data_IF_569629257304
#
_entry.id   IF_569629257304
#
_cell.length_a   1.000
_cell.length_b   1.000
_cell.length_c   1.000
_cell.angle_alpha   90.00
_cell.angle_beta   90.00
_cell.angle_gamma   90.00
#
_symmetry.space_group_name_H-M   'P 1'
#
loop_
_entity.id
_entity.type
_entity.pdbx_description
1 polymer ?
#
# COMPACT_ATOMS: atom_id res chain seq x y z
N UNK A 1 8.08 -36.72 -54.48
CA UNK A 1 8.82 -36.98 -53.61
C UNK A 1 8.90 -35.56 -53.19
N UNK A 2 9.03 -34.37 -53.81
CA UNK A 2 9.34 -33.37 -53.90
C UNK A 2 7.87 -32.12 -53.04
N UNK A 3 6.54 -32.46 -53.46
CA UNK A 3 6.02 -31.73 -52.72
C UNK A 3 5.55 -32.07 -51.23
N UNK A 4 5.70 -33.26 -51.09
CA UNK A 4 6.11 -33.82 -49.70
C UNK A 4 6.94 -33.09 -48.68
N UNK A 5 8.48 -32.96 -49.27
CA UNK A 5 8.93 -31.90 -48.44
C UNK A 5 8.70 -30.52 -48.67
N UNK A 6 7.71 -29.79 -49.45
CA UNK A 6 7.41 -28.57 -49.34
C UNK A 6 6.45 -28.25 -48.06
N UNK A 7 5.52 -29.26 -48.13
CA UNK A 7 4.08 -29.55 -47.54
C UNK A 7 4.77 -29.51 -46.00
N UNK A 8 6.29 -30.65 -45.69
CA UNK A 8 6.55 -30.46 -43.84
C UNK A 8 6.82 -29.00 -43.74
N UNK A 9 7.64 -28.16 -44.58
CA UNK A 9 8.48 -26.86 -44.27
C UNK A 9 7.27 -25.72 -43.94
N UNK A 10 6.11 -26.24 -44.91
CA UNK A 10 5.12 -24.81 -44.46
C UNK A 10 4.69 -25.69 -42.92
N UNK A 11 4.63 -26.85 -42.53
CA UNK A 11 4.33 -27.08 -41.44
C UNK A 11 5.60 -27.08 -40.09
N UNK A 12 6.47 -27.43 -40.63
CA UNK A 12 7.63 -27.46 -39.45
C UNK A 12 7.68 -25.17 -39.46
N UNK A 13 7.33 -24.37 -40.32
CA UNK A 13 7.21 -22.77 -40.03
C UNK A 13 6.17 -22.54 -39.42
N UNK A 14 4.88 -23.03 -39.59
CA UNK A 14 3.82 -22.83 -38.92
C UNK A 14 3.90 -22.89 -37.37
N UNK A 15 4.26 -24.20 -37.21
CA UNK A 15 4.66 -24.68 -35.96
C UNK A 15 5.60 -23.90 -34.92
N UNK A 16 6.38 -23.30 -36.01
CA UNK A 16 7.97 -22.63 -35.20
C UNK A 16 7.21 -21.23 -34.68
N UNK A 17 6.32 -20.69 -35.74
CA UNK A 17 5.29 -18.93 -35.85
C UNK A 17 4.32 -19.37 -34.37
N UNK A 18 4.03 -20.18 -33.97
CA UNK A 18 3.16 -20.90 -32.97
C UNK A 18 3.92 -21.19 -31.76
N UNK A 19 5.36 -21.70 -31.97
CA UNK A 19 5.97 -21.77 -30.64
C UNK A 19 6.62 -20.65 -30.09
N UNK A 20 7.00 -19.39 -31.10
CA UNK A 20 7.30 -17.62 -31.45
C UNK A 20 6.33 -17.32 -30.43
N UNK A 21 4.94 -17.43 -30.89
CA UNK A 21 4.15 -16.54 -30.07
C UNK A 21 3.91 -17.47 -29.19
N UNK A 22 3.62 -18.44 -28.59
CA UNK A 22 3.56 -18.66 -27.03
C UNK A 22 4.75 -18.25 -26.07
N UNK A 23 6.25 -18.20 -26.64
CA UNK A 23 7.08 -17.95 -26.12
C UNK A 23 6.92 -16.15 -25.69
N UNK A 24 6.79 -15.33 -26.49
CA UNK A 24 6.43 -14.21 -26.33
C UNK A 24 5.40 -13.76 -25.17
N UNK A 25 3.99 -14.65 -25.44
CA UNK A 25 3.03 -14.58 -24.29
C UNK A 25 4.00 -15.25 -22.87
N UNK A 26 4.51 -15.78 -22.33
CA UNK A 26 5.00 -16.08 -21.73
C UNK A 26 5.87 -15.20 -21.32
N UNK A 27 6.95 -14.65 -22.25
CA UNK A 27 7.58 -13.03 -21.41
C UNK A 27 7.01 -11.72 -21.28
N UNK A 28 5.93 -11.69 -22.41
CA UNK A 28 5.27 -10.59 -22.23
C UNK A 28 4.02 -10.48 -21.92
N UNK A 29 3.67 -11.38 -22.15
CA UNK A 29 1.66 -11.68 -21.23
C UNK A 29 1.58 -10.93 -19.90
N UNK A 30 0.41 -11.32 -19.47
CA UNK A 30 0.03 -10.60 -18.05
C UNK A 30 0.28 -11.47 -16.91
N UNK A 31 1.18 -12.71 -16.96
CA UNK A 31 1.74 -13.77 -16.10
C UNK A 31 3.35 -13.64 -16.18
N UNK A 32 3.76 -12.48 -16.87
CA UNK A 32 5.24 -12.15 -17.53
C UNK A 32 6.03 -11.56 -15.42
N UNK A 33 6.85 -12.02 -15.14
CA UNK A 33 7.59 -11.57 -13.94
C UNK A 33 7.55 -10.12 -13.59
N UNK A 34 7.55 -9.17 -14.71
CA UNK A 34 7.14 -7.72 -13.81
C UNK A 34 5.93 -7.94 -13.60
N UNK A 35 4.92 -8.20 -13.84
CA UNK A 35 3.73 -7.63 -12.55
C UNK A 35 4.09 -8.23 -11.55
N UNK A 36 4.49 -9.34 -11.14
CA UNK A 36 4.35 -9.37 -9.68
C UNK A 36 5.58 -8.44 -9.10
N UNK A 37 6.50 -7.96 -9.39
CA UNK A 37 7.04 -7.09 -8.42
C UNK A 37 6.46 -5.67 -8.32
N UNK A 38 5.78 -5.55 -9.22
CA UNK A 38 5.09 -4.12 -8.96
C UNK A 38 3.07 -4.66 -8.24
N UNK A 39 3.05 -5.52 -8.21
CA UNK A 39 1.83 -6.51 -7.51
C UNK A 39 2.55 -6.59 -5.92
N UNK A 40 3.33 -6.84 -5.38
CA UNK A 40 4.43 -6.86 -4.29
C UNK A 40 4.77 -5.90 -3.44
N UNK A 41 4.96 -4.82 -4.28
CA UNK A 41 5.37 -3.59 -3.64
C UNK A 41 4.18 -2.97 -3.48
N UNK A 42 2.86 -2.89 -4.54
CA UNK A 42 1.62 -2.59 -4.10
C UNK A 42 1.22 -3.18 -2.71
N UNK A 43 1.41 -4.30 -2.61
CA UNK A 43 0.95 -5.27 -1.06
C UNK A 43 1.53 -4.40 -0.03
N UNK A 44 2.91 -4.52 -0.24
CA UNK A 44 4.02 -3.99 0.88
C UNK A 44 3.56 -2.24 1.02
N UNK A 45 3.62 -1.63 0.41
CA UNK A 45 2.47 -0.04 0.45
C UNK A 45 1.64 -0.41 1.35
N UNK A 46 0.89 -1.22 1.07
CA UNK A 46 -0.79 -1.19 1.40
C UNK A 46 -0.78 -1.78 2.78
N UNK A 47 0.03 -3.12 3.12
CA UNK A 47 0.46 -3.02 4.47
C UNK A 47 1.08 -2.40 5.11
N UNK A 48 2.21 -0.77 4.55
CA UNK A 48 2.66 -0.32 5.50
C UNK A 48 1.68 0.56 5.92
N UNK A 49 0.72 1.25 5.17
CA UNK A 49 -0.32 2.13 5.38
C UNK A 49 -1.13 1.40 6.26
N UNK A 50 -1.49 0.33 6.43
CA UNK A 50 -2.70 -0.21 7.09
C UNK A 50 -1.96 -0.42 8.51
N UNK A 51 -0.72 -0.87 9.05
CA UNK A 51 -0.12 -0.62 10.03
C UNK A 51 -0.32 1.14 10.57
N UNK A 52 0.47 1.56 9.77
CA UNK A 52 -0.07 3.20 10.23
C UNK A 52 -1.19 3.83 10.93
N UNK A 53 -2.36 3.36 10.09
CA UNK A 53 -3.86 3.31 10.32
C UNK A 53 -4.13 2.31 11.96
N UNK A 54 -3.78 1.16 11.71
CA UNK A 54 -3.97 0.72 12.75
C UNK A 54 -3.67 0.82 14.08
N UNK A 55 -2.11 1.72 14.25
CA UNK A 55 -1.65 2.32 15.38
C UNK A 55 -2.25 3.51 15.44
N UNK A 56 -2.54 4.21 14.88
CA UNK A 56 -3.25 5.78 14.92
C UNK A 56 -4.87 4.95 15.92
N UNK A 57 -4.88 4.43 15.10
CA UNK A 57 -6.69 3.96 15.73
C UNK A 57 -6.32 3.36 17.19
N UNK A 58 -5.62 2.49 17.59
CA UNK A 58 -4.76 2.25 19.03
C UNK A 58 -4.77 3.25 19.84
N UNK A 59 -3.75 4.35 19.45
CA UNK A 59 -3.62 5.22 20.36
C UNK A 59 -4.99 6.00 20.66
N UNK A 60 -5.56 6.48 19.31
CA UNK A 60 -6.96 7.08 19.32
C UNK A 60 -7.88 6.59 20.79
N UNK A 61 -7.68 5.46 20.77
CA UNK A 61 -8.69 4.05 21.30
C UNK A 61 -8.24 4.34 22.35
N UNK A 62 -7.20 4.05 22.85
CA UNK A 62 -6.62 4.56 24.17
C UNK A 62 -6.80 5.88 25.13
N UNK A 63 -6.48 7.29 24.16
CA UNK A 63 -7.04 8.59 24.71
C UNK A 63 -8.07 8.53 24.81
N UNK A 64 -8.93 7.99 24.39
CA UNK A 64 -11.17 7.92 24.67
C UNK A 64 -10.86 7.30 26.11
N UNK A 65 -10.68 6.10 25.96
CA UNK A 65 -10.58 5.69 27.10
C UNK A 65 -9.52 6.24 28.53
N UNK A 66 -8.88 6.58 28.01
CA UNK A 66 -8.62 7.82 29.50
C UNK A 66 -9.08 8.93 29.62
N UNK A 67 -9.82 9.63 28.61
CA UNK A 67 -11.21 10.77 28.67
C UNK A 67 -11.72 10.18 29.44
N UNK A 68 -12.41 9.23 28.89
CA UNK A 68 -13.33 8.71 29.51
C UNK A 68 -13.29 8.04 31.29
N UNK A 69 -12.09 7.88 31.26
CA UNK A 69 -11.72 7.30 33.23
C UNK A 69 -11.57 8.88 34.59
N UNK A 70 -11.35 9.81 33.31
CA UNK A 70 -10.65 11.05 33.69
C UNK A 70 -11.10 12.40 33.63
N UNK A 71 -12.17 13.43 34.04
CA UNK A 71 -13.00 14.02 33.74
C UNK A 71 -11.70 15.76 33.57
N UNK A 72 -11.11 15.29 34.30
CA UNK A 72 -9.56 16.52 34.61
C UNK A 72 -9.16 16.70 33.67
N UNK A 73 -8.87 15.78 33.08
CA UNK A 73 -8.03 15.29 31.38
C UNK A 73 -9.02 15.67 30.56
N UNK A 74 -10.11 15.75 30.50
CA UNK A 74 -10.98 15.93 29.68
C UNK A 74 -11.09 17.59 29.32
N UNK A 75 -11.50 17.74 30.86
CA UNK A 75 -10.87 19.52 31.33
C UNK A 75 -9.65 19.93 30.55
N UNK A 76 -8.69 19.78 30.51
CA UNK A 76 -7.56 20.02 30.24
C UNK A 76 -7.44 20.14 28.57
N UNK A 77 -7.99 19.04 27.95
CA UNK A 77 -7.49 18.83 26.11
C UNK A 77 -8.77 20.05 25.64
N UNK A 78 -9.84 20.52 26.45
CA UNK A 78 -11.13 20.93 26.09
C UNK A 78 -10.16 22.62 25.87
N UNK A 79 -9.52 22.68 27.36
CA UNK A 79 -9.27 24.67 27.28
C UNK A 79 -7.93 24.33 26.39
N UNK A 80 -7.36 23.47 26.22
CA UNK A 80 -6.13 23.63 25.12
C UNK A 80 -6.35 23.65 23.63
N UNK A 81 -7.70 23.04 23.45
CA UNK A 81 -8.38 23.09 22.21
C UNK A 81 -8.87 24.57 21.69
N UNK A 82 -9.55 25.10 23.19
CA UNK A 82 -9.62 26.43 23.34
C UNK A 82 -8.79 27.71 23.42
N UNK A 83 -7.90 27.24 23.61
CA UNK A 83 -6.84 28.03 24.29
C UNK A 83 -6.90 29.30 25.38
N UNK A 84 -7.38 28.38 26.45
CA UNK A 84 -7.99 28.55 27.70
C UNK A 84 -7.18 28.08 28.57
N UNK A 85 -6.72 29.13 29.38
CA UNK A 85 -5.53 28.84 30.82
C UNK A 85 -6.60 28.67 32.60
N UNK A 86 -5.91 27.93 33.18
CA UNK A 86 -6.63 28.15 34.35
C UNK A 86 -5.69 28.96 35.05
N UNK A 87 -6.32 29.65 36.21
CA UNK A 87 -5.94 30.58 37.24
C UNK A 87 -4.82 29.56 38.24
N UNK A 88 -3.68 30.11 37.86
CA UNK A 88 -2.46 29.82 38.46
C UNK A 88 -1.84 28.71 37.47
N UNK A 89 -2.05 28.82 36.31
CA UNK A 89 -1.20 28.11 35.20
C UNK A 89 -0.37 29.27 34.24
N UNK A 90 0.84 29.08 34.16
CA UNK A 90 1.44 29.85 32.97
C UNK A 90 1.39 29.38 31.70
N UNK A 91 1.25 30.13 30.37
CA UNK A 91 1.03 29.78 29.35
C UNK A 91 2.61 30.15 28.68
N UNK A 92 3.05 28.75 27.87
CA UNK A 92 4.32 29.08 27.82
C UNK A 92 4.05 28.33 26.60
N UNK A 93 4.43 29.92 25.21
CA UNK A 93 4.21 28.96 23.78
C UNK A 93 5.69 28.37 23.57
N UNK A 94 5.46 27.58 23.38
CA UNK A 94 6.95 26.42 22.47
C UNK A 94 6.97 26.97 20.94
N UNK A 95 6.85 28.28 20.93
CA UNK A 95 7.29 28.54 19.51
C UNK A 95 8.76 28.57 19.61
N UNK A 96 9.62 28.03 18.28
CA UNK A 96 10.90 28.35 17.85
C UNK A 96 11.07 29.54 17.41
N UNK A 97 11.98 30.61 18.11
CA UNK A 97 12.56 31.48 17.34
C UNK A 97 13.42 30.99 16.27
#
# INVERSE_FOLDING_TARGET
>A
MKIKRVANIFLYSFLFGLLIYLLYDIFLGDYSFSQQAELEELVNIKEEELSKISNENQNIKTEIQFIKDNDEYLELIAREELGLVREGEEYIDDEPE
#
